data_IF_865183739596
#
_entry.id   IF_865183739596
#
_cell.length_a   1.000
_cell.length_b   1.000
_cell.length_c   1.000
_cell.angle_alpha   90.00
_cell.angle_beta   90.00
_cell.angle_gamma   90.00
#
_symmetry.space_group_name_H-M   'P 1'
#
loop_
_entity.id
_entity.type
_entity.pdbx_description
1 polymer ?
#
# COMPACT_ATOMS: atom_id res chain seq x y z
N UNK A 1 5.24 -10.34 0.96
CA UNK A 1 3.67 -10.03 0.78
C UNK A 1 3.46 -8.55 0.38
N UNK A 2 3.05 -8.12 -0.33
CA UNK A 2 2.53 -6.76 -0.66
C UNK A 2 1.49 -6.14 -0.48
N UNK A 3 1.37 -5.33 0.49
CA UNK A 3 0.23 -4.56 0.72
C UNK A 3 -0.11 -3.25 -0.02
N UNK A 4 -1.77 -3.13 -0.59
CA UNK A 4 -1.72 -1.66 -1.26
C UNK A 4 -2.80 -0.66 -0.10
N UNK A 5 -2.58 0.31 0.11
CA UNK A 5 -3.26 1.17 0.69
C UNK A 5 -3.38 2.13 0.01
N UNK A 6 -5.04 2.43 0.02
CA UNK A 6 -5.29 3.61 -0.58
C UNK A 6 -5.83 4.78 0.06
N UNK A 7 -6.15 4.89 1.57
CA UNK A 7 -7.04 5.66 2.39
C UNK A 7 -6.47 5.63 3.64
N UNK A 8 -6.10 6.69 4.45
CA UNK A 8 -5.66 6.94 5.71
C UNK A 8 -6.28 6.05 6.34
N UNK A 9 -7.71 5.61 6.21
CA UNK A 9 -8.21 4.57 7.67
C UNK A 9 -7.54 3.06 7.11
N UNK A 10 -7.25 2.78 5.77
CA UNK A 10 -6.77 1.19 5.77
C UNK A 10 -5.22 1.56 6.25
N UNK A 11 -4.55 2.40 6.31
CA UNK A 11 -3.22 2.86 6.76
C UNK A 11 -3.70 2.51 8.67
N UNK A 12 -4.18 3.04 8.86
CA UNK A 12 -4.30 3.36 10.32
C UNK A 12 -4.84 1.51 11.00
N UNK A 13 -5.37 0.93 10.30
CA UNK A 13 -6.04 -0.18 10.33
C UNK A 13 -4.89 -1.83 10.15
N UNK A 14 -3.97 -1.09 9.20
CA UNK A 14 -2.36 -2.01 8.78
C UNK A 14 -1.73 -1.77 9.60
N UNK A 15 -1.08 -0.70 10.46
CA UNK A 15 -0.64 0.19 11.56
C UNK A 15 -1.11 -1.15 13.09
N UNK A 16 -2.17 -0.86 12.99
CA UNK A 16 -2.73 -1.53 14.45
C UNK A 16 -2.36 -2.86 14.33
N UNK A 17 -2.21 -3.99 12.54
CA UNK A 17 -1.83 -5.24 12.50
C UNK A 17 -0.85 -5.28 11.40
N UNK A 18 0.19 -4.96 11.26
CA UNK A 18 1.01 -4.69 11.64
C UNK A 18 2.22 -6.11 11.44
N UNK A 19 1.92 -6.81 9.87
CA UNK A 19 2.51 -8.22 10.31
C UNK A 19 4.07 -8.14 9.77
N UNK A 20 5.27 -8.64 10.35
CA UNK A 20 6.10 -8.88 9.71
C UNK A 20 6.58 -9.88 8.13
N UNK A 21 5.45 -10.46 7.44
CA UNK A 21 5.33 -10.81 6.55
C UNK A 21 5.48 -9.73 5.51
N UNK A 22 4.92 -8.89 5.75
CA UNK A 22 4.85 -7.36 4.61
C UNK A 22 6.69 -6.78 3.68
N UNK A 23 6.64 -7.51 2.80
CA UNK A 23 7.72 -7.00 2.18
C UNK A 23 7.39 -5.17 1.83
N UNK A 24 6.67 -5.50 1.54
CA UNK A 24 6.45 -3.55 0.83
C UNK A 24 4.74 -3.21 0.78
N UNK A 25 4.97 -1.80 0.87
CA UNK A 25 3.64 -1.39 1.03
C UNK A 25 3.75 -0.05 -0.23
N UNK A 26 2.28 -0.01 -0.84
CA UNK A 26 1.73 0.63 -2.18
C UNK A 26 1.13 1.56 -1.49
N UNK A 27 1.28 2.99 -1.79
CA UNK A 27 0.16 3.23 -1.53
C UNK A 27 -0.11 4.50 -2.75
N UNK A 28 -1.39 5.74 -2.02
CA UNK A 28 -1.59 6.31 -2.89
C UNK A 28 -0.46 7.61 -2.67
N UNK A 29 -0.17 8.78 -3.90
CA UNK A 29 0.83 9.90 -3.40
C UNK A 29 0.02 10.45 -2.60
N UNK A 30 0.90 10.92 -1.50
CA UNK A 30 0.68 11.78 -0.33
C UNK A 30 -0.07 11.36 0.68
N UNK A 31 -0.32 9.90 1.08
CA UNK A 31 -0.55 9.11 1.86
C UNK A 31 -0.13 9.37 3.45
N UNK A 32 1.46 9.26 2.77
CA UNK A 32 2.25 8.87 3.88
C UNK A 32 2.77 9.68 3.98
N UNK A 33 3.41 10.16 5.89
CA UNK A 33 3.94 11.64 5.84
C UNK A 33 5.38 11.03 5.81
N UNK A 34 6.60 11.47 5.79
CA UNK A 34 7.51 11.26 6.22
C UNK A 34 8.30 10.55 7.06
N UNK A 35 7.81 10.37 8.25
CA UNK A 35 7.82 10.18 9.64
C UNK A 35 7.03 8.37 9.32
N UNK A 36 6.35 8.34 8.84
CA UNK A 36 5.22 6.97 8.41
C UNK A 36 6.63 6.33 7.57
N UNK A 37 6.68 7.46 6.50
CA UNK A 37 8.02 6.24 5.56
C UNK A 37 8.92 5.91 6.34
N UNK A 38 9.91 6.78 7.13
CA UNK A 38 10.78 6.07 8.33
C UNK A 38 10.85 4.87 9.15
N UNK A 39 9.48 5.12 9.83
CA UNK A 39 9.14 4.17 10.32
C UNK A 39 8.53 2.75 9.74
N UNK A 40 8.42 2.79 8.44
CA UNK A 40 8.17 1.19 7.72
C UNK A 40 9.85 1.33 7.27
N UNK A 41 10.50 1.95 6.71
CA UNK A 41 11.65 1.77 6.18
C UNK A 41 12.64 1.06 7.30
N UNK A 42 12.80 1.46 8.59
CA UNK A 42 13.07 1.21 10.01
C UNK A 42 12.29 -0.83 10.08
N UNK A 43 11.20 -1.07 9.40
CA UNK A 43 10.66 -2.23 9.66
C UNK A 43 11.09 -3.13 8.86
N UNK A 44 12.06 -2.96 7.36
CA UNK A 44 12.70 -3.64 6.39
C UNK A 44 11.22 -2.83 4.76
N UNK A 45 10.27 -2.98 5.61
CA UNK A 45 9.72 -2.79 4.70
C UNK A 45 9.61 -1.69 3.31
N UNK A 46 9.33 -1.76 2.43
CA UNK A 46 9.46 -0.77 1.40
C UNK A 46 8.22 -0.18 0.85
N UNK A 47 8.48 0.89 1.17
CA UNK A 47 7.04 1.99 0.55
C UNK A 47 7.11 2.33 -0.97
N UNK A 48 6.17 2.26 -1.55
CA UNK A 48 6.79 2.06 -3.13
C UNK A 48 4.57 3.71 -3.24
N UNK A 49 5.26 4.52 -3.70
CA UNK A 49 4.39 5.28 -4.58
C UNK A 49 3.59 4.92 -5.59
N UNK A 50 2.11 4.60 -5.46
CA UNK A 50 1.38 4.65 -6.77
C UNK A 50 1.62 5.64 -7.86
N UNK A 51 1.83 5.79 -9.03
CA UNK A 51 2.04 7.08 -10.19
C UNK A 51 0.40 7.94 -10.16
N UNK A 52 -0.89 6.96 -9.91
CA UNK A 52 -2.33 8.18 -9.81
C UNK A 52 -2.30 7.40 -8.75
N UNK A 53 -2.93 8.59 -8.11
CA UNK A 53 -4.29 8.83 -7.32
C UNK A 53 -5.60 7.62 -6.94
N UNK A 54 -5.72 6.51 -6.91
CA UNK A 54 -6.62 5.56 -6.64
C UNK A 54 -7.90 5.79 -5.52
N UNK A 55 -8.85 6.46 -6.42
CA UNK A 55 -10.43 6.75 -5.29
C UNK A 55 -11.01 5.03 -5.67
N UNK A 56 -10.89 4.90 -4.16
CA UNK A 56 -11.63 3.38 -3.18
C UNK A 56 -12.85 3.16 -4.20
N UNK A 57 -13.72 4.46 -4.32
CA UNK A 57 -14.92 4.70 -4.74
C UNK A 57 -15.04 4.22 -6.01
N UNK A 58 -14.41 4.46 -7.17
CA UNK A 58 -14.30 4.10 -8.62
C UNK A 58 -13.30 2.60 -8.21
N UNK A 59 -14.23 1.83 -8.33
CA UNK A 59 -13.55 0.10 -9.26
C UNK A 59 -12.94 0.29 -10.23
N UNK A 60 -12.44 1.30 -11.18
CA UNK A 60 -11.80 1.02 -12.53
C UNK A 60 -10.12 1.50 -11.97
N UNK A 61 -10.51 2.82 -10.87
CA UNK A 61 -9.01 3.03 -10.23
C UNK A 61 -8.17 1.61 -9.31
N UNK A 62 -9.02 1.34 -8.83
CA UNK A 62 -8.99 -0.01 -7.95
C UNK A 62 -8.55 -1.17 -8.58
N UNK A 63 -8.81 -1.57 -9.60
CA UNK A 63 -8.52 -2.56 -10.52
C UNK A 63 -7.73 -2.25 -11.51
N UNK A 64 -6.89 -0.66 -11.68
CA UNK A 64 -5.78 -0.55 -12.49
C UNK A 64 -4.65 -0.85 -11.37
N UNK A 65 -4.74 0.01 -10.09
CA UNK A 65 -3.82 -0.23 -8.90
C UNK A 65 -3.41 -1.64 -8.87
N UNK A 66 -3.76 -2.70 -8.87
CA UNK A 66 -3.71 -3.97 -8.74
C UNK A 66 -3.49 -4.76 -10.02
N UNK A 67 -3.93 -4.42 -11.24
CA UNK A 67 -2.99 -4.82 -12.56
C UNK A 67 -1.78 -4.40 -12.33
N UNK A 68 -1.86 -2.89 -12.00
CA UNK A 68 -0.16 -2.16 -11.94
C UNK A 68 0.77 -2.63 -10.84
N UNK A 69 0.28 -2.88 -9.35
CA UNK A 69 1.16 -3.36 -8.21
C UNK A 69 1.60 -5.08 -8.93
N UNK A 70 0.62 -6.22 -9.58
CA UNK A 70 0.80 -7.17 -9.97
C UNK A 70 1.85 -7.63 -11.17
N UNK A 71 1.88 -6.75 -12.07
CA UNK A 71 2.80 -6.30 -12.98
C UNK A 71 4.27 -5.98 -12.57
N UNK A 72 4.19 -5.02 -11.32
CA UNK A 72 5.78 -4.45 -11.06
C UNK A 72 6.05 -4.61 -9.87
N UNK A 73 5.53 -5.30 -9.16
CA UNK A 73 5.98 -6.20 -7.57
C UNK A 73 6.21 -7.78 -8.44
N UNK A 74 7.56 -8.54 -7.61
CA UNK A 74 8.18 -9.41 -7.42
C UNK A 74 7.30 -10.75 -6.49
N UNK A 75 6.60 -10.16 -5.92
CA UNK A 75 5.98 -10.64 -5.01
C UNK A 75 4.73 -11.32 -5.32
N UNK A 76 3.99 -12.09 -5.45
CA UNK A 76 2.93 -13.39 -5.24
C UNK A 76 1.66 -13.34 -4.61
N UNK A 77 1.65 -12.47 -3.57
CA UNK A 77 1.00 -12.08 -2.66
C UNK A 77 0.35 -11.01 -2.19
N UNK A 78 -0.65 -10.21 -2.63
CA UNK A 78 -1.00 -9.57 -2.78
C UNK A 78 -2.65 -8.86 -1.71
N UNK A 79 -2.42 -8.27 -0.56
CA UNK A 79 -3.34 -7.16 -0.10
C UNK A 79 -3.83 -6.52 -0.08
N UNK A 80 -5.12 -5.98 0.45
CA UNK A 80 -5.60 -4.25 -0.06
C UNK A 80 -6.46 -4.28 1.21
N UNK A 81 -6.00 -3.60 1.39
CA UNK A 81 -6.57 -2.46 2.86
C UNK A 81 -8.06 -1.70 2.43
N UNK A 82 -9.23 -1.73 2.03
CA UNK A 82 -9.88 -0.95 1.69
C UNK A 82 -11.37 -0.71 2.66
N UNK A 83 -12.04 0.55 3.34
CA UNK A 83 -12.64 0.69 3.88
C UNK A 83 -13.93 -0.07 3.35
#
# INVERSE_FOLDING_TARGET
MVLIIFTREGLDAFKAEISDDISAIWHNPQLLTEAEHEQFQNQGITCIELPQLIDVDNNKSTLWALEYVEKNSDDQEIMIECP
#
